data_IF_751334412713
#
_entry.id   IF_751334412713
#
_cell.length_a   1.000
_cell.length_b   1.000
_cell.length_c   1.000
_cell.angle_alpha   90.00
_cell.angle_beta   90.00
_cell.angle_gamma   90.00
#
_symmetry.space_group_name_H-M   'P 1'
#
loop_
_entity.id
_entity.type
_entity.pdbx_description
1 polymer ?
#
# COMPACT_ATOMS: atom_id res chain seq x y z
N UNK A 1 -11.67 11.20 -8.56
CA UNK A 1 -11.27 11.53 -7.32
C UNK A 1 -9.90 11.08 -6.92
N UNK A 2 -9.98 10.40 -6.15
CA UNK A 2 -8.94 9.39 -5.32
C UNK A 2 -7.63 9.58 -5.68
N UNK A 3 -7.59 9.20 -7.35
CA UNK A 3 -5.89 9.41 -7.94
C UNK A 3 -5.55 11.13 -7.77
N UNK A 4 -6.36 12.19 -7.45
CA UNK A 4 -6.19 13.75 -7.88
C UNK A 4 -6.11 13.79 -6.31
N UNK A 5 -6.97 13.74 -5.86
CA UNK A 5 -6.54 13.81 -4.25
C UNK A 5 -4.89 12.75 -3.84
N UNK A 6 -4.97 11.74 -3.91
CA UNK A 6 -3.22 11.17 -3.65
C UNK A 6 -2.18 11.83 -4.39
N UNK A 7 -2.51 12.70 -5.22
CA UNK A 7 -1.07 13.16 -5.83
C UNK A 7 -0.96 14.58 -5.56
N UNK A 8 -2.27 15.10 -5.04
CA UNK A 8 -2.66 16.73 -4.16
C UNK A 8 -1.90 16.57 -2.73
N UNK A 9 -2.09 15.46 -2.25
CA UNK A 9 -2.53 15.91 -0.37
C UNK A 9 -1.31 14.74 0.19
N UNK A 10 -0.92 13.92 -0.89
CA UNK A 10 0.01 12.74 -0.23
C UNK A 10 1.45 12.77 -0.82
N UNK A 11 1.16 13.26 -2.44
CA UNK A 11 2.36 13.06 -3.20
C UNK A 11 3.67 14.42 -3.02
N UNK A 12 2.68 15.18 -3.47
CA UNK A 12 3.38 17.15 -3.58
C UNK A 12 3.67 17.21 -2.40
N UNK A 13 2.61 17.47 -1.36
CA UNK A 13 3.56 17.81 0.29
C UNK A 13 4.54 17.10 0.64
N UNK A 14 5.63 17.51 1.27
CA UNK A 14 6.72 17.07 2.03
C UNK A 14 5.95 16.51 3.31
N UNK A 15 4.83 16.87 3.67
CA UNK A 15 4.27 16.37 5.08
C UNK A 15 4.36 15.35 5.40
N UNK A 16 4.85 14.14 4.60
CA UNK A 16 5.14 12.94 4.94
C UNK A 16 6.67 12.69 4.72
N UNK A 17 7.19 13.26 4.92
CA UNK A 17 9.30 13.15 4.40
C UNK A 17 9.48 11.86 3.43
N UNK A 18 8.35 12.02 2.46
CA UNK A 18 9.45 11.61 1.11
C UNK A 18 9.28 12.78 0.16
N UNK A 19 10.12 12.35 -0.94
CA UNK A 19 9.91 13.03 -2.24
C UNK A 19 9.01 12.67 -2.90
N UNK A 20 8.43 13.64 -3.85
CA UNK A 20 7.40 13.18 -5.46
C UNK A 20 8.53 12.05 -6.03
N UNK A 21 8.00 11.03 -6.28
CA UNK A 21 8.28 9.99 -7.32
C UNK A 21 9.08 10.68 -8.65
N UNK A 22 9.73 9.70 -9.12
CA UNK A 22 10.27 10.06 -10.48
C UNK A 22 9.74 9.98 -11.51
N UNK A 23 8.71 9.27 -11.60
CA UNK A 23 7.37 9.11 -12.68
C UNK A 23 6.54 10.15 -12.54
N UNK A 24 6.28 11.22 -11.66
CA UNK A 24 5.57 12.33 -11.49
C UNK A 24 6.49 13.88 -12.06
N UNK A 25 7.68 13.55 -12.09
CA UNK A 25 8.63 14.41 -12.21
C UNK A 25 8.88 14.43 -13.66
N UNK A 26 9.15 15.14 -14.25
CA UNK A 26 9.32 15.59 -15.78
C UNK A 26 10.58 15.18 -16.52
N UNK A 27 11.36 15.43 -17.50
CA UNK A 27 12.91 15.92 -17.72
C UNK A 27 13.28 16.55 -16.93
N UNK A 28 12.88 17.24 -16.43
CA UNK A 28 13.83 18.29 -15.41
C UNK A 28 13.78 18.67 -14.19
N UNK A 29 13.01 17.05 -13.97
CA UNK A 29 12.56 17.40 -12.47
C UNK A 29 11.44 18.03 -12.07
N UNK A 30 10.51 19.18 -12.66
CA UNK A 30 9.40 19.33 -11.71
C UNK A 30 8.31 18.63 -12.33
N UNK A 31 7.76 19.10 -10.81
CA UNK A 31 6.46 18.16 -10.70
C UNK A 31 4.96 18.26 -12.05
N UNK A 32 4.95 16.93 -12.22
CA UNK A 32 3.56 17.36 -12.74
C UNK A 32 2.31 17.77 -13.00
N UNK A 33 1.20 17.58 -13.05
CA UNK A 33 -0.23 18.62 -12.42
C UNK A 33 -1.25 17.50 -13.09
N UNK A 34 -2.16 17.27 -11.79
CA UNK A 34 -3.28 16.36 -11.81
C UNK A 34 -4.27 17.34 -11.80
N UNK A 35 -4.96 16.73 -13.14
CA UNK A 35 -6.53 17.99 -12.54
C UNK A 35 -7.72 17.17 -13.12
N UNK A 36 -8.57 17.17 -12.03
CA UNK A 36 -9.84 16.61 -11.89
C UNK A 36 -10.83 17.17 -13.50
N UNK A 37 -11.37 16.27 -14.12
CA UNK A 37 -12.07 16.61 -15.14
C UNK A 37 -13.61 15.98 -14.74
N UNK A 38 -13.62 14.96 -14.55
CA UNK A 38 -14.93 14.21 -14.06
C UNK A 38 -14.77 13.15 -13.15
N UNK A 39 -16.50 12.52 -12.66
CA UNK A 39 -15.85 11.35 -11.58
C UNK A 39 -14.82 10.49 -12.26
N UNK A 40 -14.89 9.76 -13.43
CA UNK A 40 -14.19 9.15 -14.18
C UNK A 40 -12.63 9.17 -14.73
N UNK A 41 -12.40 10.40 -14.92
CA UNK A 41 -11.80 11.22 -16.01
C UNK A 41 -10.44 11.99 -15.44
N UNK A 42 -9.36 11.90 -15.04
CA UNK A 42 -8.51 13.05 -14.85
C UNK A 42 -7.31 12.96 -15.71
N UNK A 43 -6.87 14.40 -15.77
CA UNK A 43 -5.67 14.37 -16.55
C UNK A 43 -4.15 14.47 -15.98
N UNK A 44 -3.24 14.51 -16.66
CA UNK A 44 -1.86 14.46 -16.11
C UNK A 44 -0.98 15.10 -16.90
N UNK A 45 -0.43 15.98 -17.02
CA UNK A 45 -0.22 17.39 -17.55
C UNK A 45 1.52 17.31 -17.33
N UNK A 46 2.47 17.63 -17.86
CA UNK A 46 3.65 17.72 -17.61
C UNK A 46 4.15 18.96 -18.92
N UNK A 47 5.32 19.66 -18.02
CA UNK A 47 5.78 20.86 -18.65
C UNK A 47 6.53 20.72 -19.77
N UNK A 48 7.22 19.66 -19.85
CA UNK A 48 8.32 18.57 -20.64
C UNK A 48 8.23 17.50 -20.97
N UNK A 49 8.70 17.17 -21.81
CA UNK A 49 7.77 15.68 -22.60
C UNK A 49 8.56 14.38 -21.92
N UNK A 50 7.36 13.46 -21.22
CA UNK A 50 8.08 11.94 -20.54
C UNK A 50 7.57 11.15 -21.30
N UNK A 51 7.73 10.61 -22.14
CA UNK A 51 7.31 9.64 -23.36
C UNK A 51 7.68 8.34 -22.21
N UNK A 52 8.17 7.92 -21.24
CA UNK A 52 8.10 7.11 -20.54
C UNK A 52 6.74 6.87 -19.42
N UNK A 53 6.33 8.18 -19.18
CA UNK A 53 5.29 8.27 -17.92
C UNK A 53 4.33 6.68 -17.71
N UNK A 54 4.06 6.48 -18.81
CA UNK A 54 2.75 5.13 -18.95
C UNK A 54 3.62 4.28 -18.27
N UNK A 55 4.55 3.52 -18.99
CA UNK A 55 5.35 2.94 -18.21
C UNK A 55 6.26 2.70 -17.14
N UNK A 56 6.50 3.63 -16.26
CA UNK A 56 6.65 4.20 -15.07
C UNK A 56 5.55 3.99 -14.15
N UNK A 57 4.37 4.81 -14.77
CA UNK A 57 3.65 4.65 -14.14
C UNK A 57 2.74 3.25 -13.94
N UNK A 58 2.85 2.19 -14.66
CA UNK A 58 2.64 0.70 -14.58
C UNK A 58 3.51 0.15 -13.78
N UNK A 59 4.51 0.40 -13.18
CA UNK A 59 5.18 -0.27 -11.91
C UNK A 59 5.07 0.22 -10.92
N UNK A 60 4.83 1.61 -10.66
CA UNK A 60 4.21 2.28 -9.56
C UNK A 60 2.55 1.94 -9.34
N UNK A 61 1.87 2.12 -10.29
CA UNK A 61 0.59 2.64 -10.13
C UNK A 61 -0.54 1.93 -9.38
N UNK A 62 0.06 0.78 -8.38
CA UNK A 62 -0.74 0.30 -7.40
C UNK A 62 -0.53 1.44 -6.01
N UNK A 63 0.35 2.29 -5.93
CA UNK A 63 0.80 3.14 -5.17
C UNK A 63 -0.42 4.66 -5.85
N UNK A 64 -0.95 5.01 -6.87
CA UNK A 64 -1.77 5.79 -7.29
C UNK A 64 -3.21 6.08 -6.44
N UNK A 65 -3.35 5.42 -5.86
CA UNK A 65 -5.00 5.50 -5.08
C UNK A 65 -5.03 5.71 -3.63
N UNK A 66 -5.26 6.57 -3.24
CA UNK A 66 -5.86 6.70 -1.61
C UNK A 66 -7.24 7.10 -1.00
N UNK A 67 -7.76 6.06 -0.55
CA UNK A 67 -9.46 6.38 -0.23
C UNK A 67 -9.54 8.11 0.48
N UNK A 68 -10.18 8.93 -0.65
CA UNK A 68 -10.24 9.88 -0.44
C UNK A 68 -11.00 10.04 1.06
N UNK A 69 -12.34 9.71 0.85
CA UNK A 69 -13.34 9.87 2.05
C UNK A 69 -12.92 9.32 3.34
N UNK A 70 -11.75 8.36 3.20
CA UNK A 70 -11.06 8.00 4.41
C UNK A 70 -10.11 9.05 4.96
N UNK A 71 -9.44 9.09 4.17
CA UNK A 71 -8.54 10.04 4.35
C UNK A 71 -8.54 11.40 4.94
N UNK A 72 -9.43 12.12 4.78
CA UNK A 72 -10.08 13.57 5.11
C UNK A 72 -10.48 13.12 6.37
N UNK A 73 -10.73 11.83 7.21
CA UNK A 73 -11.19 11.60 8.40
C UNK A 73 -9.64 11.53 9.64
N UNK A 74 -8.60 11.47 9.05
CA UNK A 74 -7.12 11.72 9.40
C UNK A 74 -5.90 12.29 9.58
N UNK A 75 -6.35 13.25 7.92
CA UNK A 75 -5.48 14.44 7.96
C UNK A 75 -5.80 15.85 8.54
N UNK A 76 -4.43 16.17 8.82
CA UNK A 76 -4.57 17.26 9.63
C UNK A 76 -5.37 18.59 8.94
N UNK A 77 -4.87 18.67 7.84
CA UNK A 77 -5.87 19.84 7.01
C UNK A 77 -7.28 19.81 6.68
N UNK A 78 -7.70 18.24 7.20
CA UNK A 78 -9.49 18.28 7.01
C UNK A 78 -9.56 18.21 9.08
N UNK A 79 -8.99 17.69 9.27
CA UNK A 79 -9.50 17.59 10.99
C UNK A 79 -8.94 18.32 11.86
N UNK A 80 -7.61 19.29 11.58
CA UNK A 80 -6.70 19.84 12.69
C UNK A 80 -5.92 19.09 12.93
N UNK A 81 -4.89 19.96 13.33
CA UNK A 81 -3.53 19.12 14.23
C UNK A 81 -3.97 18.44 15.32
N UNK A 82 -4.66 18.33 16.08
CA UNK A 82 -4.46 18.22 17.73
C UNK A 82 -5.45 16.91 17.17
N UNK A 83 -6.53 16.86 16.43
CA UNK A 83 -7.38 16.15 16.61
C UNK A 83 -6.82 14.73 15.65
N UNK A 84 -5.79 14.93 14.52
CA UNK A 84 -5.09 14.22 13.88
C UNK A 84 -3.99 13.88 14.38
N UNK A 85 -3.55 14.42 15.33
CA UNK A 85 -2.22 13.53 16.35
C UNK A 85 -3.25 12.81 17.25
N UNK A 86 -4.31 12.59 18.05
CA UNK A 86 -5.19 12.13 18.60
C UNK A 86 -5.37 10.53 18.51
N UNK A 87 -5.72 10.94 16.94
CA UNK A 87 -6.41 9.77 16.28
C UNK A 87 -5.18 9.13 15.40
N UNK A 88 -3.80 9.79 15.26
CA UNK A 88 -2.39 8.81 15.52
C UNK A 88 -1.94 8.39 16.55
N UNK A 89 -2.67 8.55 17.57
CA UNK A 89 -2.21 7.57 18.96
C UNK A 89 -3.42 6.63 19.22
N UNK A 90 -4.63 6.98 18.48
CA UNK A 90 -5.79 5.79 18.82
C UNK A 90 -5.54 4.91 17.65
N UNK A 91 -4.50 5.15 16.65
CA UNK A 91 -4.26 3.95 15.62
C UNK A 91 -2.71 3.73 15.78
N UNK A 92 -2.37 3.70 17.10
CA UNK A 92 -0.58 3.40 17.63
C UNK A 92 0.28 3.86 16.78
N UNK A 93 -0.14 4.91 16.22
CA UNK A 93 1.50 5.22 15.50
C UNK A 93 2.13 6.84 16.49
N UNK A 94 3.42 7.08 16.66
CA UNK A 94 3.98 8.30 17.32
C UNK A 94 3.36 9.45 17.00
N UNK A 95 3.16 10.00 15.65
CA UNK A 95 2.56 10.68 15.30
C UNK A 95 2.49 10.91 13.96
N UNK A 96 1.74 12.03 13.20
CA UNK A 96 0.76 12.78 12.14
C UNK A 96 1.36 12.08 10.95
N UNK A 97 3.08 11.92 10.90
CA UNK A 97 3.39 11.74 10.29
C UNK A 97 3.49 10.48 9.53
N UNK A 98 4.58 9.34 10.82
CA UNK A 98 4.36 7.98 10.84
C UNK A 98 3.03 7.48 10.30
N UNK A 99 1.36 8.04 10.89
CA UNK A 99 0.24 7.86 10.74
C UNK A 99 0.22 8.16 9.19
N UNK A 100 0.45 8.85 8.53
CA UNK A 100 0.25 9.66 7.53
C UNK A 100 1.26 8.60 6.15
N UNK A 101 2.33 8.70 6.48
CA UNK A 101 3.15 7.48 5.69
C UNK A 101 2.67 6.45 5.72
N UNK A 102 2.46 5.43 6.78
CA UNK A 102 1.47 4.22 6.25
C UNK A 102 0.38 4.07 6.26
N UNK A 103 -0.92 5.13 6.45
CA UNK A 103 -2.01 4.62 5.92
C UNK A 103 -1.78 5.59 4.21
N UNK A 104 -1.07 6.10 3.73
CA UNK A 104 -0.50 6.81 2.56
C UNK A 104 0.02 5.84 1.40
N UNK A 105 0.91 5.53 2.07
CA UNK A 105 2.03 4.33 1.22
C UNK A 105 2.02 3.40 1.24
N UNK A 106 1.46 2.50 2.49
CA UNK A 106 1.86 1.14 2.82
C UNK A 106 0.59 0.60 3.95
N UNK A 107 -0.55 1.02 3.11
CA UNK A 107 -1.39 1.14 3.63
C UNK A 107 -2.39 -0.56 4.08
N UNK A 108 -1.20 -0.93 3.25
CA UNK A 108 -1.95 -2.66 3.42
C UNK A 108 -1.18 -3.11 4.46
N UNK A 109 -0.78 -2.35 5.34
CA UNK A 109 -0.04 -2.43 6.93
C UNK A 109 -0.94 -2.32 7.68
N UNK A 110 -1.69 -1.38 7.92
CA UNK A 110 -2.77 -0.78 8.36
C UNK A 110 -4.22 -1.27 8.21
N UNK A 111 -4.61 -1.58 9.34
CA UNK A 111 -6.55 -2.47 9.80
C UNK A 111 -7.08 -1.48 9.27
N UNK A 112 -8.17 -1.97 8.68
CA UNK A 112 -9.23 -0.84 8.27
C UNK A 112 -9.69 0.11 7.66
N UNK A 113 -8.72 0.46 6.66
CA UNK A 113 -8.24 1.08 5.72
C UNK A 113 -9.13 0.26 4.64
N UNK A 114 -9.71 1.19 3.79
CA UNK A 114 -10.34 1.21 2.15
C UNK A 114 -9.37 0.38 1.37
N UNK A 115 -9.63 -0.55 0.31
CA UNK A 115 -8.49 -0.80 -0.61
C UNK A 115 -8.79 -1.58 -1.37
N UNK A 116 -8.51 -1.52 -2.69
CA UNK A 116 -9.30 -2.62 -3.65
C UNK A 116 -8.31 -3.84 -3.90
N UNK A 117 -7.43 -3.61 -2.95
CA UNK A 117 -6.52 -5.31 -3.05
C UNK A 117 -7.24 -5.92 -2.33
N UNK A 118 -6.78 -7.47 -3.05
CA UNK A 118 -7.79 -8.81 -2.65
C UNK A 118 -7.80 -8.99 -1.27
N UNK A 119 -7.07 -8.71 -0.70
CA UNK A 119 -6.74 -9.00 1.03
C UNK A 119 -6.27 -7.88 2.00
N UNK A 120 -7.00 -8.00 3.09
CA UNK A 120 -6.89 -6.82 3.68
C UNK A 120 -6.12 -7.18 5.30
N UNK A 121 -5.43 -6.36 5.82
CA UNK A 121 -4.86 -6.58 7.15
C UNK A 121 -5.99 -7.22 8.09
N UNK A 122 -5.80 -8.23 8.71
CA UNK A 122 -6.89 -8.74 9.96
C UNK A 122 -7.04 -7.52 10.77
N UNK A 123 -8.53 -7.51 11.29
CA UNK A 123 -8.85 -6.25 12.32
C UNK A 123 -8.56 -7.14 13.98
N UNK A 124 -8.39 -8.47 13.63
CA UNK A 124 -8.43 -9.34 14.63
C UNK A 124 -7.41 -8.64 16.03
N UNK A 125 -7.46 -8.41 17.20
CA UNK A 125 -6.39 -8.75 18.16
C UNK A 125 -5.12 -9.36 18.18
N UNK A 126 -3.89 -9.02 18.15
CA UNK A 126 -2.63 -9.89 17.80
C UNK A 126 -2.40 -10.46 16.72
N UNK A 127 -3.52 -9.93 15.61
CA UNK A 127 -3.22 -10.58 14.03
C UNK A 127 -2.98 -9.57 13.17
N UNK A 128 -2.95 -8.46 13.84
CA UNK A 128 -3.04 -7.12 12.66
C UNK A 128 -1.33 -6.11 13.16
N UNK A 129 -0.48 -6.64 13.60
CA UNK A 129 0.59 -5.71 14.42
C UNK A 129 1.95 -6.29 13.40
N UNK A 130 1.79 -5.84 11.52
CA UNK A 130 2.65 -5.72 11.23
C UNK A 130 4.30 -5.48 11.74
N UNK A 131 4.59 -4.84 12.75
CA UNK A 131 6.04 -4.62 13.51
C UNK A 131 6.27 -5.62 14.17
N UNK A 132 5.60 -6.65 14.91
CA UNK A 132 5.72 -8.15 14.94
C UNK A 132 6.27 -8.64 14.06
N UNK A 133 6.07 -10.69 14.50
CA UNK A 133 6.74 -11.40 13.43
C UNK A 133 5.80 -12.26 13.25
N UNK A 134 4.56 -11.99 13.62
CA UNK A 134 3.43 -12.27 12.74
C UNK A 134 2.34 -11.58 12.82
N UNK A 135 1.72 -11.80 11.19
CA UNK A 135 0.43 -11.13 11.17
C UNK A 135 -0.14 -11.74 10.31
N UNK A 136 -1.87 -11.25 9.51
CA UNK A 136 -2.59 -12.36 8.98
C UNK A 136 -3.48 -11.02 7.88
N UNK A 137 -3.89 -11.52 6.88
CA UNK A 137 -4.41 -11.15 6.00
C UNK A 137 -5.35 -11.77 5.74
N UNK A 138 -6.97 -11.22 5.42
CA UNK A 138 -7.93 -12.16 5.04
C UNK A 138 -8.47 -11.33 4.13
N UNK A 139 -9.18 -12.23 3.32
CA UNK A 139 -9.74 -12.29 2.15
C UNK A 139 -10.38 -10.79 2.13
N UNK A 140 -10.71 -9.75 1.19
CA UNK A 140 -11.54 -8.54 1.09
C UNK A 140 -12.61 -8.81 0.67
N UNK A 141 -13.56 -9.05 1.14
CA UNK A 141 -15.23 -9.04 0.85
C UNK A 141 -15.55 -8.31 -0.41
N UNK A 142 -15.27 -6.96 -0.56
CA UNK A 142 -15.33 -5.99 -1.66
C UNK A 142 -14.32 -6.23 -2.67
N UNK A 143 -13.75 -6.92 -3.14
CA UNK A 143 -12.51 -7.27 -4.18
C UNK A 143 -13.57 -7.33 -5.28
N UNK A 144 -13.13 -6.59 -6.24
CA UNK A 144 -13.88 -6.31 -7.39
C UNK A 144 -13.57 -7.24 -8.59
N UNK A 145 -12.85 -8.53 -8.44
CA UNK A 145 -12.61 -9.30 -9.38
C UNK A 145 -13.25 -10.48 -9.24
N UNK A 146 -14.02 -10.95 -10.89
CA UNK A 146 -14.62 -12.29 -10.28
C UNK A 146 -14.16 -13.17 -11.15
N UNK A 147 -14.01 -14.38 -11.31
CA UNK A 147 -13.36 -15.08 -12.35
C UNK A 147 -14.83 -15.47 -13.61
N UNK A 148 -14.77 -15.96 -14.88
CA UNK A 148 -15.39 -16.68 -15.74
C UNK A 148 -16.90 -17.31 -15.46
N UNK A 149 -17.08 -17.90 -14.13
CA UNK A 149 -18.11 -18.16 -13.64
C UNK A 149 -19.15 -17.00 -12.95
N UNK A 150 -18.56 -15.92 -12.60
CA UNK A 150 -18.53 -15.18 -11.51
C UNK A 150 -18.75 -14.81 -10.16
N UNK A 151 -17.78 -15.80 -9.80
CA UNK A 151 -17.00 -16.25 -8.67
C UNK A 151 -15.76 -15.06 -7.87
N UNK A 152 -16.39 -14.26 -6.96
CA UNK A 152 -15.46 -13.24 -6.27
C UNK A 152 -14.33 -14.21 -5.98
N UNK A 153 -12.58 -13.65 -6.82
CA UNK A 153 -11.97 -13.83 -6.16
C UNK A 153 -11.53 -12.72 -4.94
N UNK A 154 -10.38 -13.03 -4.13
CA UNK A 154 -9.84 -14.77 -4.32
C UNK A 154 -10.12 -15.55 -3.70
N UNK A 155 -9.69 -16.55 -4.36
CA UNK A 155 -10.36 -18.32 -3.87
C UNK A 155 -9.47 -18.62 -2.11
N UNK A 156 -8.71 -17.95 -1.93
CA UNK A 156 -7.82 -18.50 -0.58
C UNK A 156 -8.39 -17.23 0.21
N UNK A 157 -8.76 -17.77 1.58
CA UNK A 157 -9.39 -17.38 2.20
C UNK A 157 -8.67 -15.95 3.39
N UNK A 158 -7.18 -16.77 3.45
CA UNK A 158 -6.44 -15.91 4.27
C UNK A 158 -4.90 -16.16 3.85
N UNK A 159 -4.11 -15.26 4.04
CA UNK A 159 -2.67 -15.20 3.98
C UNK A 159 -2.02 -14.97 5.24
N UNK A 160 -1.32 -16.01 6.12
CA UNK A 160 -0.35 -15.62 7.41
C UNK A 160 0.86 -15.43 6.81
N UNK A 161 1.57 -14.66 7.87
CA UNK A 161 2.54 -14.29 7.31
C UNK A 161 3.78 -13.90 8.46
N UNK A 162 4.93 -14.97 8.68
CA UNK A 162 5.74 -14.33 9.58
C UNK A 162 7.05 -14.23 8.90
N UNK A 163 7.32 -13.27 9.91
CA UNK A 163 8.95 -12.93 9.66
C UNK A 163 9.71 -13.32 10.26
N UNK A 164 10.94 -13.70 9.57
CA UNK A 164 12.04 -14.39 10.10
C UNK A 164 13.07 -13.76 9.87
N UNK A 165 13.63 -14.16 11.16
CA UNK A 165 15.38 -13.16 11.43
C UNK A 165 15.86 -12.85 10.10
N UNK A 166 16.38 -14.33 9.78
CA UNK A 166 17.39 -14.45 8.64
C UNK A 166 16.59 -15.30 7.34
N UNK A 167 17.68 -15.22 6.31
CA UNK A 167 16.85 -16.31 5.29
C UNK A 167 17.28 -18.05 5.32
N UNK A 168 18.22 -18.48 6.54
CA UNK A 168 18.07 -20.10 6.67
C UNK A 168 16.64 -20.53 7.74
N UNK A 169 16.08 -19.33 8.06
CA UNK A 169 15.10 -19.85 9.10
C UNK A 169 13.99 -20.05 7.89
N UNK A 170 13.92 -19.25 6.90
CA UNK A 170 12.97 -19.27 5.66
C UNK A 170 13.26 -20.93 4.93
N UNK A 171 14.64 -20.66 4.45
CA UNK A 171 14.44 -22.36 3.72
C UNK A 171 13.87 -23.26 4.77
N UNK A 172 14.64 -23.41 6.29
CA UNK A 172 14.33 -24.45 6.92
C UNK A 172 12.59 -24.82 7.02
N UNK A 173 11.78 -23.54 7.35
CA UNK A 173 10.54 -23.67 7.01
C UNK A 173 9.67 -24.55 6.18
N UNK A 174 10.77 -23.86 4.81
CA UNK A 174 9.94 -24.20 3.43
C UNK A 174 10.28 -25.74 3.32
N UNK A 175 11.20 -26.52 3.62
CA UNK A 175 12.06 -27.50 3.53
C UNK A 175 11.32 -28.62 4.64
N UNK A 176 10.69 -27.80 5.81
CA UNK A 176 9.89 -28.35 6.77
C UNK A 176 8.28 -28.56 6.41
N UNK A 177 7.94 -28.40 5.41
CA UNK A 177 6.87 -28.09 4.80
C UNK A 177 5.70 -26.89 5.92
N UNK A 178 6.49 -25.91 7.00
CA UNK A 178 5.95 -24.91 7.58
C UNK A 178 5.33 -24.00 6.51
N UNK A 179 6.33 -23.70 5.55
CA UNK A 179 5.88 -22.56 5.04
C UNK A 179 5.59 -22.81 3.75
N UNK A 180 4.40 -22.45 2.89
CA UNK A 180 4.33 -22.62 1.56
C UNK A 180 4.80 -21.70 0.36
N UNK A 181 5.32 -20.17 0.96
CA UNK A 181 5.89 -19.54 0.09
C UNK A 181 7.10 -18.97 1.13
N UNK A 182 8.26 -18.92 0.58
CA UNK A 182 9.06 -17.30 1.25
C UNK A 182 9.65 -16.75 0.29
N UNK A 183 9.55 -15.43 1.08
CA UNK A 183 10.42 -14.01 -0.13
C UNK A 183 11.51 -14.06 0.37
N UNK A 184 12.65 -13.67 -0.81
CA UNK A 184 13.83 -13.29 -0.38
C UNK A 184 15.03 -14.45 -0.35
N UNK A 185 14.49 -16.07 -0.57
CA UNK A 185 15.32 -17.14 -0.38
C UNK A 185 16.18 -17.35 -1.44
N UNK A 186 17.69 -16.72 -0.84
CA UNK A 186 18.84 -17.07 -2.13
C UNK A 186 19.50 -18.55 -1.91
N UNK A 187 18.57 -19.87 -2.10
CA UNK A 187 18.97 -21.25 -2.16
C UNK A 187 19.96 -21.86 -3.10
N UNK A 188 21.35 -22.60 -3.12
CA UNK A 188 21.57 -23.40 -4.16
C UNK A 188 20.35 -24.70 -4.37
N UNK A 189 20.03 -24.27 -5.46
CA UNK A 189 19.66 -25.35 -6.26
C UNK A 189 19.23 -26.53 -5.96
N UNK A 190 20.37 -27.54 -5.90
CA UNK A 190 20.89 -28.37 -4.89
C UNK A 190 20.40 -28.98 -3.43
N UNK A 191 19.96 -27.78 -3.02
CA UNK A 191 19.23 -28.02 -1.55
C UNK A 191 18.06 -27.87 -1.80
N UNK A 192 17.41 -27.67 -2.80
CA UNK A 192 15.66 -27.71 -2.83
C UNK A 192 15.39 -28.61 -3.71
N UNK A 193 16.10 -29.71 -4.21
CA UNK A 193 16.31 -30.84 -5.02
C UNK A 193 16.06 -31.84 -3.96
N UNK A 194 17.10 -32.15 -2.77
CA UNK A 194 16.90 -32.93 -1.84
C UNK A 194 15.68 -33.25 -0.75
#
# INVERSE_FOLDING_TARGET
>A
EDCVFFYDHMCVPETFGKSLWDCFKDSNGDPCTFTYVDATTFKVSFNTSKPTFIKDLCINAKWCFAPKHYMETILPEFIGDEAAQAKAEEMGFSDVAAMGKETGYYFWNVSGIPTLNPFVLSTEAGKNDVTGDYYEYVRNPYYWKVDQNGQQLPYTDKIEYTKNSDESQSLTRILGGEDTIAGGVWADIQTLVE
#
